data_IF_370746123420
#
_entry.id   IF_370746123420
#
_cell.length_a   1.000
_cell.length_b   1.000
_cell.length_c   1.000
_cell.angle_alpha   90.00
_cell.angle_beta   90.00
_cell.angle_gamma   90.00
#
_symmetry.space_group_name_H-M   'P 1'
#
loop_
_entity.id
_entity.type
_entity.pdbx_description
1 polymer ?
#
# COMPACT_ATOMS: atom_id res chain seq x y z
N UNK A 1 -1.79 10.55 5.46
CA UNK A 1 -2.41 10.77 6.57
C UNK A 1 -2.98 12.03 6.21
N UNK A 2 -2.26 12.98 6.25
CA UNK A 2 -2.35 14.63 5.21
C UNK A 2 -3.50 14.68 4.15
N UNK A 3 -3.72 13.81 3.39
CA UNK A 3 -4.39 14.15 2.43
C UNK A 3 -6.10 13.75 3.19
N UNK A 4 -6.17 13.05 4.09
CA UNK A 4 -7.15 12.48 4.76
C UNK A 4 -7.70 13.92 5.62
N UNK A 5 -6.81 14.59 6.02
CA UNK A 5 -7.72 15.14 7.47
C UNK A 5 -6.68 16.92 7.47
N UNK A 6 -5.62 17.21 6.23
CA UNK A 6 -5.64 18.76 6.54
C UNK A 6 -6.63 19.50 5.50
N UNK A 7 -6.47 20.71 6.05
CA UNK A 7 -7.92 21.58 5.80
C UNK A 7 -7.14 22.47 4.70
N UNK A 8 -5.87 22.58 4.66
CA UNK A 8 -5.42 23.33 3.16
C UNK A 8 -6.13 22.99 2.13
N UNK A 9 -6.50 24.28 0.64
CA UNK A 9 -7.41 24.01 -0.88
C UNK A 9 -6.53 22.81 -1.19
N UNK A 10 -5.34 22.64 -1.48
CA UNK A 10 -4.52 21.03 -2.04
C UNK A 10 -5.32 20.12 -1.90
N UNK A 11 -5.34 19.97 -0.54
CA UNK A 11 -5.78 18.42 0.38
C UNK A 11 -7.08 18.63 -0.34
N UNK A 12 -8.04 19.37 0.08
CA UNK A 12 -9.44 19.44 -0.43
C UNK A 12 -9.48 19.24 -1.75
N UNK A 13 -9.10 19.67 -2.86
CA UNK A 13 -9.59 19.28 -4.01
C UNK A 13 -8.77 17.59 -4.19
N UNK A 14 -7.79 17.63 -3.19
CA UNK A 14 -7.25 16.15 -3.83
C UNK A 14 -7.94 15.03 -3.30
N UNK A 15 -9.37 15.54 -2.31
CA UNK A 15 -10.07 14.62 -1.20
C UNK A 15 -11.44 14.50 -2.68
N UNK A 16 -11.12 15.26 -3.10
CA UNK A 16 -12.67 15.48 -4.10
C UNK A 16 -11.94 14.69 -5.35
N UNK A 17 -11.11 15.01 -5.99
CA UNK A 17 -10.31 14.15 -7.01
C UNK A 17 -10.66 12.74 -6.53
N UNK A 18 -10.03 12.48 -5.53
CA UNK A 18 -10.00 10.69 -5.16
C UNK A 18 -11.41 10.02 -5.24
N UNK A 19 -12.04 10.63 -4.51
CA UNK A 19 -13.78 10.42 -4.55
C UNK A 19 -14.07 10.42 -5.96
N UNK A 20 -13.98 11.12 -6.73
CA UNK A 20 -14.31 11.01 -8.24
C UNK A 20 -13.71 9.60 -8.80
N UNK A 21 -12.19 9.63 -8.41
CA UNK A 21 -11.58 8.39 -9.24
C UNK A 21 -11.88 7.17 -8.75
N UNK A 22 -11.82 6.82 -7.21
CA UNK A 22 -12.41 5.64 -6.54
C UNK A 22 -14.10 5.32 -7.51
N UNK A 23 -15.04 6.26 -7.32
CA UNK A 23 -15.83 6.10 -8.03
C UNK A 23 -15.83 5.76 -9.26
N UNK A 24 -15.07 6.42 -10.19
CA UNK A 24 -14.82 5.81 -11.62
C UNK A 24 -14.79 4.12 -11.65
N UNK A 25 -13.69 4.03 -11.03
CA UNK A 25 -12.68 2.88 -10.94
C UNK A 25 -13.93 1.89 -10.60
N UNK A 26 -14.61 1.91 -9.55
CA UNK A 26 -16.19 1.01 -9.11
C UNK A 26 -17.03 0.70 -10.68
N UNK A 27 -17.13 1.91 -11.01
CA UNK A 27 -18.14 1.85 -12.54
C UNK A 27 -17.62 1.41 -13.93
N UNK A 28 -15.97 1.46 -13.86
CA UNK A 28 -15.11 0.98 -14.43
C UNK A 28 -15.54 -0.46 -14.51
N UNK A 29 -15.48 -1.12 -13.08
CA UNK A 29 -15.85 -2.28 -12.56
C UNK A 29 -17.09 -3.28 -12.81
N UNK A 30 -18.20 -2.21 -13.41
CA UNK A 30 -19.09 -2.87 -13.53
C UNK A 30 -20.28 -2.16 -12.66
N UNK A 31 -20.18 -1.52 -11.70
CA UNK A 31 -20.82 -0.78 -10.33
C UNK A 31 -21.55 0.10 -11.10
N UNK A 32 -23.33 0.03 -10.39
CA UNK A 32 -24.49 1.73 -11.18
C UNK A 32 -23.43 2.33 -10.83
N UNK A 33 -23.97 4.10 -11.21
CA UNK A 33 -23.15 4.86 -11.06
C UNK A 33 -23.48 5.35 -9.27
N UNK A 34 -24.22 5.40 -8.90
CA UNK A 34 -25.50 5.70 -7.43
C UNK A 34 -24.26 4.80 -6.81
N UNK A 35 -24.28 3.43 -6.14
CA UNK A 35 -23.49 2.53 -6.04
C UNK A 35 -22.06 2.86 -5.76
N UNK A 36 -21.46 3.17 -7.07
CA UNK A 36 -19.90 3.70 -7.68
C UNK A 36 -19.98 4.50 -6.36
N UNK A 37 -20.62 5.64 -6.43
CA UNK A 37 -20.18 6.66 -5.70
C UNK A 37 -20.50 6.50 -4.26
N UNK A 38 -21.34 5.65 -3.46
CA UNK A 38 -21.55 5.04 -2.11
C UNK A 38 -20.41 4.72 -2.12
N UNK A 39 -19.97 3.74 -2.53
CA UNK A 39 -19.09 2.65 -2.52
C UNK A 39 -17.07 3.85 -1.99
N UNK A 40 -17.14 4.73 -3.23
CA UNK A 40 -16.52 5.31 -2.99
C UNK A 40 -16.26 6.43 -1.92
N UNK A 41 -17.32 7.03 -1.18
CA UNK A 41 -17.28 7.57 0.21
C UNK A 41 -17.48 6.16 1.36
N UNK A 42 -18.03 5.23 1.04
CA UNK A 42 -17.57 4.42 2.23
C UNK A 42 -16.06 4.06 2.22
N UNK A 43 -15.11 4.36 0.93
CA UNK A 43 -13.37 3.83 1.09
C UNK A 43 -13.39 4.96 1.96
N UNK A 44 -13.72 6.12 1.07
CA UNK A 44 -12.75 6.89 1.79
C UNK A 44 -13.03 7.52 2.97
N UNK A 45 -14.57 7.29 4.16
CA UNK A 45 -14.85 7.16 5.56
C UNK A 45 -13.82 5.93 6.10
N UNK A 46 -13.73 4.96 5.73
CA UNK A 46 -12.70 3.59 6.03
C UNK A 46 -11.08 4.51 6.46
N UNK A 47 -11.04 4.65 5.38
CA UNK A 47 -9.29 4.84 5.26
C UNK A 47 -9.16 6.28 6.05
N UNK A 48 -9.96 7.26 6.08
CA UNK A 48 -9.64 8.29 7.24
C UNK A 48 -9.88 8.10 8.39
N UNK A 49 -10.68 7.31 8.91
CA UNK A 49 -11.00 6.44 10.61
C UNK A 49 -8.98 5.82 10.87
N UNK A 50 -8.90 5.43 9.95
CA UNK A 50 -7.24 4.28 10.07
C UNK A 50 -6.43 5.72 9.57
N UNK A 51 -6.89 6.86 8.41
CA UNK A 51 -5.49 7.64 9.17
C UNK A 51 -5.68 8.71 10.19
N UNK A 52 -7.03 8.85 10.79
CA UNK A 52 -6.58 9.50 11.96
C UNK A 52 -5.74 8.67 13.07
N UNK A 53 -5.71 7.55 13.05
CA UNK A 53 -5.24 6.51 14.10
C UNK A 53 -3.40 6.36 13.67
N UNK A 54 -2.94 6.93 12.18
CA UNK A 54 -1.86 6.91 12.03
C UNK A 54 -1.01 7.75 12.90
N UNK A 55 0.46 7.58 12.94
CA UNK A 55 1.47 8.48 12.68
C UNK A 55 1.36 9.69 11.84
N UNK A 56 1.60 10.79 11.78
CA UNK A 56 2.35 11.67 10.44
C UNK A 56 3.97 11.75 10.19
N UNK A 57 3.95 12.03 9.51
CA UNK A 57 5.18 11.96 8.41
C UNK A 57 6.45 12.68 9.27
N UNK A 58 6.15 13.59 10.49
CA UNK A 58 7.10 14.18 11.39
C UNK A 58 7.46 13.07 12.48
N UNK A 59 6.05 12.77 13.31
CA UNK A 59 6.24 11.32 14.31
C UNK A 59 7.05 9.83 13.85
N UNK A 60 6.87 9.72 12.32
CA UNK A 60 7.09 8.67 11.61
C UNK A 60 8.72 8.87 11.35
N UNK A 61 9.34 10.00 11.62
CA UNK A 61 11.26 9.76 11.83
C UNK A 61 11.42 9.99 12.73
N UNK A 62 10.88 9.65 14.14
CA UNK A 62 11.11 9.50 15.51
C UNK A 62 10.98 8.34 15.56
N UNK A 63 12.27 7.68 15.81
CA UNK A 63 12.63 5.93 16.45
C UNK A 63 11.99 5.73 17.54
N UNK A 64 11.68 6.48 18.53
CA UNK A 64 11.13 6.35 19.66
C UNK A 64 9.53 6.27 20.05
N UNK A 65 8.97 6.99 18.60
CA UNK A 65 7.70 6.72 18.25
C UNK A 65 7.14 5.35 17.86
N UNK A 66 8.25 4.68 17.07
CA UNK A 66 7.62 3.63 16.32
C UNK A 66 8.73 2.22 17.20
N UNK A 67 9.20 2.23 18.54
CA UNK A 67 9.75 1.01 18.96
C UNK A 67 9.02 0.84 20.09
N UNK A 68 8.10 -0.30 20.02
CA UNK A 68 7.40 -1.20 20.48
C UNK A 68 7.36 -2.46 20.70
N UNK A 69 8.39 -2.93 21.26
CA UNK A 69 8.67 -3.91 21.61
C UNK A 69 7.57 -5.21 22.03
N UNK A 70 6.89 -5.79 21.14
CA UNK A 70 5.67 -6.66 21.07
C UNK A 70 5.89 -8.25 21.37
N UNK A 71 5.68 -8.42 22.62
CA UNK A 71 5.42 -10.40 22.54
C UNK A 71 4.32 -10.52 21.48
N UNK A 72 4.57 -12.08 20.92
CA UNK A 72 3.66 -12.33 20.27
C UNK A 72 2.41 -12.40 20.81
N UNK A 73 2.40 -13.58 22.09
CA UNK A 73 1.30 -13.36 23.03
C UNK A 73 0.29 -11.83 23.83
N UNK A 74 1.24 -10.78 23.17
CA UNK A 74 0.40 -9.53 23.88
C UNK A 74 -0.12 -8.80 22.43
N UNK A 75 0.01 -9.53 21.18
CA UNK A 75 -1.01 -9.18 20.33
C UNK A 75 -2.30 -8.73 20.31
N UNK A 76 -2.73 -10.23 20.59
CA UNK A 76 -4.15 -10.41 20.63
C UNK A 76 -5.14 -9.46 21.86
N UNK A 77 -4.26 -9.00 22.70
CA UNK A 77 -4.59 -7.47 23.69
C UNK A 77 -4.85 -6.42 22.83
N UNK A 78 -3.76 -6.34 21.70
CA UNK A 78 -3.81 -5.29 20.72
C UNK A 78 -5.34 -4.81 19.81
N UNK A 79 -5.67 -6.25 19.45
CA UNK A 79 -6.03 -6.90 18.31
C UNK A 79 -6.70 -8.26 18.95
N UNK A 80 -7.60 -8.16 19.53
CA UNK A 80 -8.52 -9.78 19.93
C UNK A 80 -9.30 -10.57 18.90
N UNK A 81 -9.76 -9.46 17.96
CA UNK A 81 -10.73 -10.33 16.97
C UNK A 81 -9.86 -10.86 16.15
N UNK A 82 -8.61 -10.68 15.64
CA UNK A 82 -7.69 -11.01 14.55
C UNK A 82 -6.92 -12.08 14.95
N UNK A 83 -6.93 -13.40 14.07
CA UNK A 83 -6.44 -14.49 14.65
C UNK A 83 -5.20 -14.70 14.13
N UNK A 84 -4.11 -13.56 14.93
CA UNK A 84 -2.80 -13.93 14.94
C UNK A 84 -2.46 -15.05 14.54
N UNK A 85 -2.37 -16.24 15.19
CA UNK A 85 -2.14 -17.64 14.79
C UNK A 85 -2.44 -18.29 13.76
N UNK A 86 -3.25 -18.22 13.44
CA UNK A 86 -3.40 -18.50 11.64
C UNK A 86 -2.54 -17.73 10.79
N UNK A 87 -2.81 -15.96 11.32
CA UNK A 87 -2.17 -15.53 10.41
C UNK A 87 -0.53 -15.85 10.19
N UNK A 88 0.15 -15.77 11.11
CA UNK A 88 1.82 -15.94 11.70
C UNK A 88 1.97 -17.68 10.69
N UNK A 89 0.70 -18.35 10.47
CA UNK A 89 1.15 -20.25 10.17
C UNK A 89 0.78 -19.80 8.77
N UNK A 90 0.10 -19.23 8.18
CA UNK A 90 -0.39 -18.54 6.89
C UNK A 90 1.32 -17.84 5.84
N UNK A 91 1.58 -17.22 6.95
CA UNK A 91 2.55 -16.13 6.64
C UNK A 91 3.92 -17.41 6.72
N UNK A 92 3.85 -18.17 7.22
CA UNK A 92 5.14 -19.27 7.73
C UNK A 92 6.30 -17.74 8.22
N UNK A 93 5.92 -17.55 9.61
CA UNK A 93 6.64 -16.76 10.33
C UNK A 93 6.39 -16.58 11.58
N UNK A 94 7.91 -16.73 12.21
CA UNK A 94 8.00 -17.11 13.44
C UNK A 94 7.03 -16.40 14.67
N UNK A 95 6.96 -17.00 15.81
CA UNK A 95 6.25 -15.85 16.12
C UNK A 95 7.00 -15.45 17.68
N UNK A 96 7.87 -15.31 17.38
CA UNK A 96 9.05 -14.22 18.00
C UNK A 96 8.27 -13.02 18.95
N UNK A 97 9.58 -12.22 19.51
CA UNK A 97 8.84 -10.77 19.59
C UNK A 97 8.88 -10.23 18.48
N UNK A 98 8.32 -9.00 18.01
CA UNK A 98 8.01 -8.02 17.07
C UNK A 98 8.12 -6.58 17.27
N UNK A 99 7.71 -5.50 16.76
CA UNK A 99 8.06 -4.47 17.07
C UNK A 99 6.46 -4.10 16.23
N UNK A 100 5.72 -3.91 16.79
CA UNK A 100 4.54 -3.45 16.76
C UNK A 100 4.61 -1.12 16.34
N UNK A 101 4.83 -0.93 15.25
CA UNK A 101 4.84 0.42 15.55
C UNK A 101 4.17 1.09 15.69
N UNK A 102 2.91 1.19 15.42
CA UNK A 102 1.81 2.05 15.33
C UNK A 102 0.72 1.49 15.84
N UNK A 103 0.56 1.00 17.19
CA UNK A 103 -0.44 0.15 18.43
C UNK A 103 -1.54 1.46 17.82
N UNK A 104 -1.71 2.37 17.86
CA UNK A 104 -3.02 3.12 17.70
C UNK A 104 -3.38 2.96 16.98
N UNK A 105 -2.70 2.57 15.42
CA UNK A 105 -3.40 2.43 14.35
C UNK A 105 -4.21 0.26 14.25
N UNK A 106 -2.97 -0.30 14.98
CA UNK A 106 -3.57 -1.38 15.00
C UNK A 106 -4.70 -1.31 16.14
N UNK A 107 -5.06 -1.12 17.05
CA UNK A 107 -6.04 -0.94 17.91
C UNK A 107 -7.18 0.17 17.05
N UNK A 108 -7.51 0.85 15.92
CA UNK A 108 -8.47 1.17 14.91
C UNK A 108 -8.54 0.12 14.20
N UNK A 109 -7.63 -0.81 13.57
CA UNK A 109 -8.05 -1.86 12.95
C UNK A 109 -8.77 -2.65 13.59
N UNK A 110 -8.52 -3.13 14.67
CA UNK A 110 -9.75 -4.06 15.68
C UNK A 110 -10.90 -3.07 15.59
N UNK A 111 -11.20 -2.11 16.15
CA UNK A 111 -12.07 -1.40 16.00
C UNK A 111 -12.94 -1.14 14.95
N UNK A 112 -12.25 -1.27 13.40
CA UNK A 112 -13.20 -1.73 12.14
C UNK A 112 -13.80 -2.74 11.88
N UNK A 113 -12.77 -4.22 12.54
CA UNK A 113 -13.19 -5.49 12.36
C UNK A 113 -14.32 -5.68 13.47
N UNK A 114 -14.56 -4.95 14.65
CA UNK A 114 -15.44 -5.16 15.03
C UNK A 114 -16.72 -4.72 14.88
N UNK A 115 -16.40 -3.33 14.04
CA UNK A 115 -17.89 -2.36 13.88
C UNK A 115 -18.22 -2.37 12.50
N UNK A 116 -17.51 -2.62 11.35
CA UNK A 116 -17.61 -2.02 10.52
C UNK A 116 -18.37 -3.14 9.71
N UNK A 117 -19.67 -3.00 9.28
CA UNK A 117 -20.71 -4.35 8.62
C UNK A 117 -19.55 -4.71 7.07
N UNK A 118 -19.64 -5.90 7.06
CA UNK A 118 -19.79 -6.68 6.04
C UNK A 118 -19.40 -5.88 4.74
N UNK A 119 -20.77 -5.45 4.22
CA UNK A 119 -20.53 -4.37 2.62
C UNK A 119 -19.45 -4.02 2.88
N UNK A 120 -19.13 -2.99 3.60
CA UNK A 120 -18.56 -1.58 3.64
C UNK A 120 -16.93 -2.20 3.77
N UNK A 121 -16.77 -3.55 4.61
CA UNK A 121 -15.49 -4.24 3.90
C UNK A 121 -14.87 -4.96 2.61
N UNK A 122 -16.23 -5.76 2.39
CA UNK A 122 -16.59 -5.56 0.88
C UNK A 122 -15.89 -4.88 -0.57
N UNK A 123 -16.23 -3.67 -0.35
CA UNK A 123 -15.82 -1.95 -0.87
C UNK A 123 -14.55 -2.04 -0.87
N UNK A 124 -14.40 -1.37 0.17
CA UNK A 124 -13.08 -1.62 0.89
C UNK A 124 -11.91 -2.70 0.42
N UNK A 125 -12.32 -3.99 0.34
CA UNK A 125 -11.25 -4.85 0.00
C UNK A 125 -11.28 -5.01 -1.85
N UNK A 126 -12.21 -4.34 -2.30
CA UNK A 126 -12.74 -4.41 -3.71
C UNK A 126 -11.95 -3.29 -3.93
N UNK A 127 -12.00 -1.78 -3.65
CA UNK A 127 -11.27 -1.07 -4.07
C UNK A 127 -9.70 -1.14 -3.96
N UNK A 128 -9.32 -1.65 -2.98
CA UNK A 128 -7.86 -1.87 -3.36
C UNK A 128 -7.36 -3.10 -4.18
N UNK A 129 -8.22 -4.15 -4.67
CA UNK A 129 -7.86 -4.67 -5.56
C UNK A 129 -7.68 -4.31 -7.18
N UNK A 130 -8.91 -3.26 -7.27
CA UNK A 130 -8.94 -2.56 -8.39
C UNK A 130 -8.14 -1.82 -8.44
N UNK A 131 -7.53 -0.92 -7.37
CA UNK A 131 -6.26 0.11 -7.03
C UNK A 131 -5.08 -0.88 -7.82
N UNK A 132 -4.74 -1.90 -7.23
CA UNK A 132 -3.18 -2.89 -7.05
C UNK A 132 -3.47 -3.04 -8.27
N UNK A 133 -4.51 -3.45 -9.36
CA UNK A 133 -4.71 -4.17 -10.48
C UNK A 133 -4.48 -2.95 -11.70
N UNK A 134 -4.97 -1.45 -11.31
CA UNK A 134 -5.27 -0.45 -12.50
C UNK A 134 -4.36 -1.02 -13.90
N UNK A 135 -3.09 -0.65 -13.17
CA UNK A 135 -2.25 -0.69 -14.33
C UNK A 135 -2.03 -1.95 -15.16
N UNK A 136 -2.52 -3.01 -14.65
CA UNK A 136 -2.46 -4.55 -15.80
C UNK A 136 -4.13 -5.06 -16.24
N UNK A 137 -4.90 -4.10 -15.86
CA UNK A 137 -6.11 -3.60 -16.36
C UNK A 137 -6.02 -3.43 -17.53
N UNK A 138 -7.89 -3.38 -18.13
CA UNK A 138 -8.50 -2.88 -19.83
C UNK A 138 -7.57 -1.55 -19.89
N UNK A 139 -7.21 -0.68 -21.07
CA UNK A 139 -7.42 0.61 -21.05
C UNK A 139 -7.74 1.39 -20.27
N UNK A 140 -9.12 1.35 -20.41
CA UNK A 140 -9.55 2.38 -19.32
C UNK A 140 -9.48 2.09 -18.01
N UNK A 141 -9.21 1.62 -17.34
CA UNK A 141 -8.47 1.31 -16.05
C UNK A 141 -7.02 1.98 -15.75
N UNK A 142 -6.49 1.91 -16.76
CA UNK A 142 -5.15 1.94 -16.79
C UNK A 142 -5.00 3.86 -16.98
N UNK A 143 -6.01 4.19 -17.94
CA UNK A 143 -6.09 5.84 -18.37
C UNK A 143 -6.74 6.39 -17.12
N UNK A 144 -7.75 6.28 -16.58
CA UNK A 144 -8.60 6.62 -15.31
C UNK A 144 -7.26 6.22 -13.91
N UNK A 145 -6.33 5.52 -13.85
CA UNK A 145 -5.44 5.39 -12.75
C UNK A 145 -4.40 6.94 -13.37
N UNK A 146 -3.84 6.97 -14.39
CA UNK A 146 -3.04 7.72 -14.80
C UNK A 146 -3.51 9.25 -14.66
N UNK A 147 -5.03 9.34 -15.20
CA UNK A 147 -5.68 10.61 -14.76
C UNK A 147 -4.94 11.07 -13.53
N UNK A 148 -5.76 10.31 -12.37
CA UNK A 148 -5.14 11.09 -10.92
C UNK A 148 -4.18 10.86 -10.64
N UNK A 149 -3.55 9.35 -10.28
CA UNK A 149 -1.98 8.95 -9.75
C UNK A 149 -0.86 9.58 -10.53
N UNK A 150 -0.91 9.60 -11.82
CA UNK A 150 0.02 10.45 -12.77
C UNK A 150 -0.22 11.77 -13.19
N UNK A 151 -1.47 12.20 -13.75
CA UNK A 151 -1.08 13.56 -13.71
C UNK A 151 -2.11 14.51 -12.77
N UNK A 152 -2.71 13.83 -12.22
CA UNK A 152 -3.05 15.29 -10.64
C UNK A 152 -2.14 14.99 -9.23
N UNK A 153 -1.96 14.17 -9.28
CA UNK A 153 -0.90 13.80 -7.95
C UNK A 153 0.52 13.94 -8.15
N UNK A 154 1.51 13.35 -9.24
CA UNK A 154 2.82 14.01 -9.35
C UNK A 154 2.93 14.14 -10.98
N UNK A 155 1.85 14.92 -11.15
CA UNK A 155 2.23 16.36 -12.50
C UNK A 155 2.71 15.53 -13.79
N UNK A 156 2.69 14.17 -14.05
CA UNK A 156 3.35 13.75 -15.24
C UNK A 156 2.26 13.99 -16.41
N UNK A 157 2.72 14.20 -17.32
CA UNK A 157 1.66 15.37 -18.99
C UNK A 157 1.43 13.58 -19.65
N UNK A 158 2.45 12.88 -19.46
CA UNK A 158 2.31 11.73 -20.18
C UNK A 158 1.97 10.27 -20.02
N UNK A 159 1.15 9.52 -20.38
CA UNK A 159 1.33 7.77 -19.69
C UNK A 159 2.43 7.47 -20.21
N UNK A 160 3.38 6.77 -19.91
CA UNK A 160 4.40 6.02 -20.82
C UNK A 160 3.88 5.07 -21.41
N UNK A 161 4.59 4.73 -22.65
CA UNK A 161 4.61 3.72 -23.58
C UNK A 161 4.27 2.44 -22.96
N UNK A 162 3.46 1.79 -23.71
CA UNK A 162 3.09 0.31 -23.11
C UNK A 162 4.46 -0.70 -22.82
N UNK A 163 5.07 -0.60 -24.02
CA UNK A 163 6.51 -1.21 -23.90
C UNK A 163 7.02 -1.14 -22.82
N UNK A 164 7.25 -0.12 -22.15
CA UNK A 164 8.08 0.52 -20.79
C UNK A 164 7.40 -0.05 -19.82
N UNK A 165 6.15 0.34 -19.51
CA UNK A 165 5.37 0.11 -18.65
C UNK A 165 5.55 -1.85 -18.49
N UNK A 166 5.35 -2.65 -19.43
CA UNK A 166 5.13 -4.09 -19.49
C UNK A 166 6.73 -4.25 -18.46
N UNK A 167 8.28 -3.53 -19.55
CA UNK A 167 9.65 -3.71 -19.17
C UNK A 167 9.73 -3.70 -17.35
N UNK A 168 9.16 -2.55 -17.28
CA UNK A 168 8.95 -1.96 -15.75
C UNK A 168 8.52 -3.05 -14.80
N UNK A 169 6.84 -3.63 -15.50
CA UNK A 169 5.99 -4.71 -14.71
C UNK A 169 6.43 -6.00 -14.33
N UNK A 170 7.86 -6.73 -15.83
CA UNK A 170 8.50 -7.70 -15.44
C UNK A 170 9.62 -7.14 -14.65
N UNK A 171 10.37 -6.57 -14.63
CA UNK A 171 11.44 -6.27 -13.38
C UNK A 171 10.62 -6.29 -12.31
N UNK A 172 9.55 -5.49 -11.70
CA UNK A 172 9.17 -5.46 -10.37
C UNK A 172 8.73 -7.03 -9.91
N UNK A 173 8.36 -7.68 -10.58
CA UNK A 173 7.77 -8.94 -10.65
C UNK A 173 8.47 -10.22 -10.49
N UNK A 174 9.80 -10.36 -11.72
CA UNK A 174 10.21 -11.24 -11.64
C UNK A 174 12.15 -10.66 -11.80
N UNK A 175 12.60 -9.82 -11.69
CA UNK A 175 13.38 -8.65 -11.27
C UNK A 175 14.85 -9.59 -10.34
N UNK A 176 14.78 -10.48 -9.73
CA UNK A 176 15.28 -11.42 -9.16
C UNK A 176 15.90 -12.71 -10.14
N UNK A 177 14.83 -12.88 -10.56
CA UNK A 177 14.75 -14.14 -11.20
C UNK A 177 15.64 -13.58 -12.50
N UNK A 178 15.26 -12.25 -13.05
CA UNK A 178 16.10 -11.44 -14.28
C UNK A 178 17.25 -11.02 -14.01
N UNK A 179 17.83 -10.97 -12.71
CA UNK A 179 18.96 -10.45 -12.35
C UNK A 179 20.01 -11.56 -12.25
N UNK A 180 19.57 -13.02 -11.61
CA UNK A 180 20.38 -13.73 -12.14
C UNK A 180 20.96 -14.24 -13.55
N UNK A 181 20.00 -14.09 -13.98
CA UNK A 181 20.70 -14.21 -15.88
C UNK A 181 21.56 -13.38 -16.60
N UNK A 182 21.17 -11.60 -15.67
CA UNK A 182 22.13 -10.77 -15.79
C UNK A 182 23.13 -10.45 -15.34
N UNK A 183 23.64 -11.28 -14.25
CA UNK A 183 25.14 -11.47 -13.49
C UNK A 183 25.49 -12.16 -14.29
N UNK A 184 25.10 -13.39 -14.22
CA UNK A 184 25.57 -15.02 -15.44
C UNK A 184 26.23 -13.78 -16.44
N UNK A 185 25.60 -13.12 -17.01
CA UNK A 185 26.30 -12.65 -18.70
C UNK A 185 27.38 -11.22 -17.99
N UNK A 186 27.01 -10.81 -17.60
CA UNK A 186 27.64 -8.91 -17.44
C UNK A 186 28.30 -9.17 -16.18
N UNK A 187 28.42 -9.91 -15.13
CA UNK A 187 28.93 -9.62 -14.17
C UNK A 187 29.79 -10.92 -13.37
N UNK A 188 31.15 -10.59 -13.80
CA UNK A 188 31.60 -11.26 -13.74
C UNK A 188 32.38 -11.67 -12.13
N UNK A 189 32.68 -13.00 -12.10
CA UNK A 189 33.55 -13.94 -10.55
C UNK A 189 33.89 -12.32 -9.68
N UNK A 190 35.05 -11.98 -10.74
CA UNK A 190 36.09 -11.36 -10.04
C UNK A 190 35.59 -10.00 -9.82
N UNK A 191 34.63 -8.85 -10.35
CA UNK A 191 33.98 -7.63 -10.41
C UNK A 191 32.71 -7.87 -8.50
N UNK A 192 32.37 -9.23 -8.77
CA UNK A 192 31.41 -10.12 -7.34
C UNK A 192 32.86 -9.87 -6.23
N UNK A 193 33.81 -10.33 -6.12
CA UNK A 193 34.50 -10.67 -5.10
C UNK A 193 34.88 -9.51 -4.69
N UNK A 194 35.38 -8.21 -5.55
CA UNK A 194 35.90 -6.93 -5.42
C UNK A 194 34.87 -6.11 -4.42
N UNK A 195 32.97 -6.73 -5.09
CA UNK A 195 31.93 -5.22 -4.06
C UNK A 195 31.97 -6.30 -2.75
N UNK A 196 32.10 -7.69 -2.83
CA UNK A 196 31.97 -8.04 -1.28
C UNK A 196 32.93 -7.79 -0.75
N UNK A 197 34.63 -7.42 -0.79
CA UNK A 197 35.50 -7.12 -0.20
C UNK A 197 35.43 -5.45 -0.04
N UNK A 198 34.80 -4.45 -0.61
CA UNK A 198 34.19 -3.25 -0.47
C UNK A 198 33.08 -3.32 0.62
N UNK A 199 31.94 -4.23 0.52
CA UNK A 199 31.04 -4.16 1.49
C UNK A 199 31.63 -4.50 2.75
N UNK A 200 32.24 -5.61 2.76
CA UNK A 200 33.17 -5.81 4.43
C UNK A 200 34.06 -5.02 4.86
N UNK A 201 34.14 -3.83 3.63
CA UNK A 201 35.40 -2.76 4.32
C UNK A 201 34.41 -1.69 5.05
N UNK A 202 33.71 -1.61 4.80
CA UNK A 202 32.39 -0.87 5.37
C UNK A 202 31.65 -0.87 6.73
N UNK A 203 31.61 -2.50 6.43
CA UNK A 203 30.85 -2.72 7.46
C UNK A 203 32.21 -2.86 9.03
N UNK A 204 32.88 -2.92 8.83
CA UNK A 204 34.07 -2.58 9.79
C UNK A 204 34.57 -1.44 10.28
#
# INVERSE_FOLDING_TARGET
>A
RDYYLKTEPRFVEARAKYLEHVAKMFELAGTRPDQAKQNARTVFDFEKRLAQASLDNVQLRDPKLQDHPTAFADLSRLAPSFDWGKYFDAARMPRDALNVTQPKFLQQVEKELATTPLPQWKAYLQWHVLNTAADSLSRPFVEENFAFNGKFLAGTTQIKPRWKRCAEATDNQLGEALGQKYVEKYFPPEAKARMQEMVKNILL
#
